data_IF_361639811024
#
_entry.id   IF_361639811024
#
_cell.length_a   1.000
_cell.length_b   1.000
_cell.length_c   1.000
_cell.angle_alpha   90.00
_cell.angle_beta   90.00
_cell.angle_gamma   90.00
#
_symmetry.space_group_name_H-M   'P 1'
#
loop_
_entity.id
_entity.type
_entity.pdbx_description
1 polymer ?
#
# COMPACT_ATOMS: atom_id res chain seq x y z
N UNK A 1 -8.55 -26.55 -3.47
CA UNK A 1 -7.60 -25.64 -2.85
C UNK A 1 -7.77 -24.86 -3.73
N UNK A 2 -8.30 -23.26 -2.93
CA UNK A 2 -8.17 -22.05 -3.90
C UNK A 2 -7.36 -21.08 -4.00
N UNK A 3 -6.41 -21.07 -5.17
CA UNK A 3 -4.63 -20.80 -5.86
C UNK A 3 -5.24 -19.45 -5.98
N UNK A 4 -5.87 -18.55 -5.43
CA UNK A 4 -5.93 -17.15 -6.00
C UNK A 4 -5.80 -16.33 -5.14
N UNK A 5 -5.26 -17.06 -3.33
CA UNK A 5 -5.00 -16.40 -2.40
C UNK A 5 -3.39 -16.38 -2.08
N UNK A 6 -3.13 -16.56 -3.54
CA UNK A 6 -1.18 -16.62 -3.14
C UNK A 6 -1.03 -15.07 -3.70
N UNK A 7 -1.66 -14.29 -3.27
CA UNK A 7 -1.06 -12.16 -3.66
C UNK A 7 0.08 -12.04 -2.68
N UNK A 8 -0.81 -11.85 -1.61
CA UNK A 8 -0.17 -11.07 -0.23
C UNK A 8 1.08 -11.61 0.66
N UNK A 9 1.48 -12.69 0.03
CA UNK A 9 2.34 -13.42 0.70
C UNK A 9 3.11 -14.43 -0.02
N UNK A 10 4.74 -14.20 0.08
CA UNK A 10 5.50 -15.01 0.00
C UNK A 10 6.90 -14.52 -0.65
N UNK A 11 7.94 -15.01 -0.18
CA UNK A 11 9.23 -14.59 -0.65
C UNK A 11 10.22 -13.38 -0.21
N UNK A 12 11.28 -13.12 -0.03
CA UNK A 12 12.43 -12.48 0.84
C UNK A 12 13.19 -11.49 -0.97
N UNK A 13 12.97 -12.52 -1.99
CA UNK A 13 12.69 -11.52 -3.10
C UNK A 13 11.47 -11.04 -3.66
N UNK A 14 10.44 -10.90 -2.93
CA UNK A 14 8.98 -10.47 -2.77
C UNK A 14 8.67 -9.24 -2.05
N UNK A 15 10.01 -8.33 -1.30
CA UNK A 15 9.56 -7.02 -1.10
C UNK A 15 10.18 -6.55 -3.12
N UNK A 16 10.02 -7.28 -3.99
CA UNK A 16 9.89 -6.69 -5.74
C UNK A 16 8.08 -6.23 -5.45
N UNK A 17 7.79 -4.98 -5.50
CA UNK A 17 6.26 -4.81 -5.59
C UNK A 17 5.78 -5.43 -6.45
N UNK A 18 4.77 -6.50 -5.88
CA UNK A 18 3.91 -7.43 -6.63
C UNK A 18 3.37 -6.02 -7.41
N UNK A 19 4.04 -5.93 -8.73
CA UNK A 19 3.03 -4.73 -9.51
C UNK A 19 1.93 -5.14 -9.81
N UNK A 20 0.96 -5.99 -9.41
CA UNK A 20 -0.12 -6.07 -10.29
C UNK A 20 -1.29 -6.87 -9.02
N UNK A 21 -0.79 -6.72 -7.76
CA UNK A 21 -1.83 -6.82 -6.45
C UNK A 21 -2.82 -5.88 -6.68
N UNK A 22 -4.04 -6.30 -6.18
CA UNK A 22 -5.03 -5.51 -5.63
C UNK A 22 -4.88 -4.49 -4.35
N UNK A 23 -5.09 -3.15 -4.14
CA UNK A 23 -4.97 -2.89 -2.87
C UNK A 23 -6.12 -3.40 -2.00
N UNK A 24 -6.35 -3.14 -0.68
CA UNK A 24 -7.21 -3.98 -0.25
C UNK A 24 -7.99 -2.46 0.43
N UNK A 25 -9.41 -1.89 -0.26
CA UNK A 25 -9.80 -1.25 0.69
C UNK A 25 -11.46 -1.63 1.59
N UNK A 26 -11.24 -0.88 2.29
CA UNK A 26 -12.82 -1.16 3.41
C UNK A 26 -13.85 0.26 3.16
N UNK A 27 -14.99 -0.36 3.51
CA UNK A 27 -15.87 0.75 3.31
C UNK A 27 -15.80 2.18 3.74
N UNK A 28 -16.23 3.30 3.05
CA UNK A 28 -16.27 4.69 3.28
C UNK A 28 -17.60 5.12 4.14
N UNK A 29 -17.06 6.26 4.77
CA UNK A 29 -18.10 7.08 5.36
C UNK A 29 -19.43 7.71 4.82
N UNK A 30 -18.85 7.55 3.21
CA UNK A 30 -20.27 8.00 2.41
C UNK A 30 -20.22 7.39 1.37
N UNK A 31 -20.17 5.64 1.54
CA UNK A 31 -20.55 4.90 0.62
C UNK A 31 -21.67 5.03 0.13
N UNK A 32 -22.52 4.88 0.91
CA UNK A 32 -24.11 4.78 0.33
C UNK A 32 -24.33 6.68 -0.48
N UNK A 33 -23.43 7.30 -0.45
CA UNK A 33 -23.55 8.19 -2.05
C UNK A 33 -23.08 7.72 -3.24
N UNK A 34 -22.63 6.50 -3.51
CA UNK A 34 -21.95 5.76 -4.76
C UNK A 34 -23.39 4.69 -4.85
N UNK A 35 -23.41 4.56 -6.13
CA UNK A 35 -24.55 3.29 -6.34
C UNK A 35 -23.73 2.07 -6.08
N UNK A 36 -24.86 1.32 -5.80
CA UNK A 36 -24.74 -0.34 -5.90
C UNK A 36 -23.87 -0.86 -6.91
N UNK A 37 -23.80 -0.28 -8.31
CA UNK A 37 -23.41 -0.26 -9.58
C UNK A 37 -21.79 -0.11 -9.35
N UNK A 38 -21.71 1.21 -9.26
CA UNK A 38 -20.11 1.51 -8.93
C UNK A 38 -19.14 0.95 -7.62
N UNK A 39 -20.20 0.48 -6.64
CA UNK A 39 -19.15 -0.11 -5.32
C UNK A 39 -19.29 -1.36 -5.88
N UNK A 40 -19.87 -2.25 -6.56
CA UNK A 40 -19.43 -3.81 -7.73
C UNK A 40 -17.96 -3.70 -8.41
N UNK A 41 -18.66 -2.08 -9.38
CA UNK A 41 -17.22 -2.37 -10.43
C UNK A 41 -16.13 -1.85 -10.01
N UNK A 42 -15.87 -0.68 -8.97
CA UNK A 42 -14.43 0.04 -8.76
C UNK A 42 -13.64 -1.27 -8.86
N UNK A 43 -13.68 -2.70 -8.39
CA UNK A 43 -12.97 -4.15 -8.10
C UNK A 43 -12.30 -4.47 -9.48
N UNK A 44 -12.81 -3.93 -10.64
CA UNK A 44 -13.05 -3.84 -11.91
C UNK A 44 -12.53 -3.26 -13.14
N UNK A 45 -12.23 -1.76 -12.14
CA UNK A 45 -11.87 -0.80 -12.89
C UNK A 45 -10.48 -0.66 -12.55
N UNK A 46 -8.87 -0.68 -13.66
CA UNK A 46 -7.75 -0.27 -13.47
C UNK A 46 -7.55 1.24 -13.66
N UNK A 47 -6.71 1.53 -12.41
CA UNK A 47 -6.88 2.77 -12.35
C UNK A 47 -5.00 3.64 -12.43
N UNK A 48 -4.91 4.07 -13.35
CA UNK A 48 -3.24 4.69 -13.29
C UNK A 48 -3.05 5.96 -12.11
N UNK A 49 -1.65 5.68 -11.67
CA UNK A 49 -1.59 7.10 -11.15
C UNK A 49 -1.14 8.15 -11.97
N UNK A 50 -1.77 9.02 -11.63
CA UNK A 50 -1.33 10.43 -12.14
C UNK A 50 -0.10 11.23 -11.89
N UNK A 51 0.87 11.83 -12.68
CA UNK A 51 1.83 12.32 -12.76
C UNK A 51 1.58 14.02 -11.70
N UNK A 52 0.25 14.44 -11.14
CA UNK A 52 -0.18 15.23 -10.60
C UNK A 52 0.06 14.32 -8.90
N UNK A 53 0.61 13.07 -9.11
CA UNK A 53 0.59 12.10 -7.25
C UNK A 53 1.71 12.90 -6.37
N UNK A 54 1.55 13.19 -5.06
CA UNK A 54 2.19 13.57 -4.25
C UNK A 54 2.51 13.13 -3.16
N UNK A 55 2.80 13.28 -2.12
CA UNK A 55 2.55 13.15 -0.46
C UNK A 55 1.60 13.47 0.37
N UNK A 56 0.81 14.47 -0.37
CA UNK A 56 -0.55 14.74 0.24
C UNK A 56 -1.85 13.77 -0.42
N UNK A 57 -1.43 13.50 -1.71
CA UNK A 57 -2.18 12.28 -2.26
C UNK A 57 -1.95 11.67 -3.40
N UNK A 58 -1.85 10.48 -3.74
CA UNK A 58 -2.32 9.63 -5.08
C UNK A 58 -3.46 10.30 -5.55
N UNK A 59 -3.14 10.90 -6.64
CA UNK A 59 -4.11 11.03 -7.99
C UNK A 59 -4.89 9.85 -9.13
N UNK A 60 -5.61 9.27 -8.84
CA UNK A 60 -5.85 8.38 -9.79
C UNK A 60 -6.79 8.91 -11.36
N UNK A 61 -5.85 8.49 -12.00
CA UNK A 61 -6.62 8.40 -13.75
C UNK A 61 -7.13 7.29 -14.31
N UNK A 62 -8.00 7.47 -15.62
CA UNK A 62 -8.37 6.14 -16.36
C UNK A 62 -9.48 5.59 -16.05
N UNK A 63 -9.94 5.36 -14.97
CA UNK A 63 -11.47 4.83 -14.29
C UNK A 63 -11.94 6.35 -13.81
N UNK A 64 -13.30 6.35 -13.79
CA UNK A 64 -13.89 7.54 -13.37
C UNK A 64 -15.64 6.66 -12.64
N UNK A 65 -15.61 6.98 -11.14
CA UNK A 65 -16.30 6.74 -10.52
C UNK A 65 -16.97 8.47 -10.06
N UNK A 66 -18.24 8.02 -10.02
CA UNK A 66 -19.08 9.73 -9.82
C UNK A 66 -20.28 8.74 -8.47
N UNK A 67 -20.50 9.95 -7.50
CA UNK A 67 -21.34 9.83 -6.57
C UNK A 67 -22.39 9.59 -7.49
N UNK A 68 -24.17 9.44 -6.44
CA UNK A 68 -25.33 9.63 -7.22
C UNK A 68 -25.54 11.11 -7.23
N UNK A 69 -25.36 11.70 -5.97
CA UNK A 69 -26.01 13.43 -5.76
C UNK A 69 -24.94 14.45 -6.06
N UNK A 70 -24.06 14.36 -5.23
CA UNK A 70 -23.30 15.33 -4.83
C UNK A 70 -21.62 14.57 -4.26
N UNK A 71 -20.61 15.24 -4.97
CA UNK A 71 -19.15 15.48 -4.50
C UNK A 71 -18.82 15.80 -3.64
N UNK A 72 -19.32 16.99 -3.51
CA UNK A 72 -19.16 17.82 -2.58
C UNK A 72 -20.11 17.63 -1.31
N UNK A 73 -19.28 17.84 0.10
CA UNK A 73 -19.90 17.61 1.09
C UNK A 73 -19.55 18.19 1.84
N UNK A 74 -20.13 18.20 3.16
CA UNK A 74 -19.62 19.58 4.45
C UNK A 74 -18.39 19.13 5.11
N UNK A 75 -17.24 19.85 5.13
CA UNK A 75 -15.90 19.41 5.40
C UNK A 75 -16.00 18.09 6.45
N UNK A 76 -15.74 17.20 6.39
CA UNK A 76 -15.43 15.97 7.54
C UNK A 76 -14.01 15.85 8.02
N UNK A 77 -13.86 15.36 9.06
CA UNK A 77 -12.20 14.87 9.51
C UNK A 77 -11.98 13.65 8.60
N UNK A 78 -10.38 13.65 7.51
CA UNK A 78 -10.11 12.71 7.15
C UNK A 78 -8.68 11.59 7.53
N UNK A 79 -9.61 10.02 7.34
CA UNK A 79 -8.21 9.28 7.62
C UNK A 79 -6.67 8.91 6.73
N UNK A 80 -6.14 8.14 6.73
CA UNK A 80 -5.04 8.07 5.94
C UNK A 80 -5.53 6.52 5.17
N UNK A 81 -5.52 7.08 3.54
CA UNK A 81 -6.06 6.18 3.11
C UNK A 81 -7.44 6.11 2.66
N UNK A 82 -8.12 7.75 2.97
CA UNK A 82 -9.18 7.78 2.78
C UNK A 82 -9.03 8.12 0.72
N UNK A 83 -10.18 7.47 0.32
CA UNK A 83 -10.35 7.63 -1.18
C UNK A 83 -11.50 8.75 -1.34
N UNK A 84 -11.07 9.99 -1.80
CA UNK A 84 -12.02 11.04 -2.58
C UNK A 84 -12.59 10.90 -3.36
N UNK A 85 -13.47 11.23 -3.82
CA UNK A 85 -13.89 11.00 -5.36
C UNK A 85 -14.72 12.95 -5.68
N UNK A 86 -13.82 13.22 -6.31
CA UNK A 86 -14.19 14.92 -6.33
C UNK A 86 -15.20 14.56 -7.95
N UNK A 87 -15.72 15.92 -8.23
CA UNK A 87 -16.74 15.67 -9.41
C UNK A 87 -15.83 15.83 -10.80
N UNK A 88 -14.86 15.34 -11.13
CA UNK A 88 -14.18 14.93 -12.36
C UNK A 88 -14.39 13.05 -12.05
N UNK A 89 -14.66 12.52 -10.78
CA UNK A 89 -14.83 11.18 -10.41
C UNK A 89 -13.67 10.27 -10.71
N UNK A 90 -12.73 11.33 -10.33
CA UNK A 90 -10.75 10.95 -10.74
C UNK A 90 -10.46 10.22 -9.10
N UNK A 91 -10.75 9.64 -8.28
CA UNK A 91 -10.41 9.53 -6.72
C UNK A 91 -8.87 9.32 -6.59
N UNK A 92 -9.08 10.21 -5.30
CA UNK A 92 -7.62 10.53 -4.62
C UNK A 92 -7.35 10.13 -3.40
N UNK A 93 -6.41 9.39 -3.10
CA UNK A 93 -6.07 8.27 -2.23
C UNK A 93 -4.72 9.25 -1.29
N UNK A 94 -5.86 9.57 -0.13
CA UNK A 94 -4.92 10.81 1.06
C UNK A 94 -4.13 9.95 1.60
N UNK A 95 -2.97 10.82 1.90
CA UNK A 95 -1.42 10.09 2.27
C UNK A 95 -1.00 11.00 3.67
N UNK A 96 -0.01 11.06 3.96
CA UNK A 96 0.59 11.44 5.29
C UNK A 96 0.69 12.96 5.22
N UNK A 97 0.90 13.46 4.29
CA UNK A 97 0.82 15.37 4.12
C UNK A 97 -0.66 16.07 3.66
N UNK A 98 -1.66 14.92 4.01
CA UNK A 98 -2.83 14.89 3.84
C UNK A 98 -3.23 16.39 4.53
N UNK A 99 -4.43 17.08 3.87
CA UNK A 99 -5.55 18.25 5.04
C UNK A 99 -5.93 17.28 6.11
N UNK A 100 -6.60 17.89 7.13
CA UNK A 100 -7.06 17.46 8.43
C UNK A 100 -8.65 16.66 8.18
N UNK A 101 -8.98 17.98 7.25
CA UNK A 101 -10.76 18.34 7.17
C UNK A 101 -10.84 18.18 5.47
N UNK A 102 -11.57 17.18 4.47
CA UNK A 102 -12.09 17.53 2.92
C UNK A 102 -13.42 17.99 2.78
N UNK A 103 -13.57 18.14 1.69
CA UNK A 103 -15.54 18.19 2.06
C UNK A 103 -15.86 17.72 0.66
N UNK A 104 -14.82 16.43 0.18
CA UNK A 104 -15.44 15.38 -1.10
C UNK A 104 -15.87 14.11 -0.05
N UNK A 105 -16.86 13.58 -1.10
CA UNK A 105 -17.61 12.46 -0.63
C UNK A 105 -16.39 11.42 -0.88
N UNK A 106 -16.39 10.27 0.12
CA UNK A 106 -15.24 9.20 0.66
C UNK A 106 -15.86 7.63 -0.03
N UNK A 107 -15.33 7.49 -1.00
CA UNK A 107 -16.05 5.89 -1.17
C UNK A 107 -15.34 4.62 -0.23
N UNK A 108 -14.42 4.97 -0.34
CA UNK A 108 -13.80 3.68 0.82
C UNK A 108 -12.58 4.37 1.30
N UNK A 109 -11.99 3.52 2.34
CA UNK A 109 -10.67 3.73 3.15
C UNK A 109 -9.74 2.64 2.64
N UNK A 110 -8.23 2.92 2.08
CA UNK A 110 -7.11 1.49 1.97
C UNK A 110 -6.93 1.33 2.85
N UNK A 111 -6.69 0.05 3.35
CA UNK A 111 -6.01 -0.45 4.68
C UNK A 111 -4.96 0.18 4.72
N UNK A 112 -4.12 0.21 6.31
CA UNK A 112 -2.90 0.78 6.30
C UNK A 112 -1.58 -0.48 6.16
N UNK A 113 -1.97 -1.63 5.82
CA UNK A 113 -0.66 -2.38 5.42
C UNK A 113 -0.33 -2.58 4.06
N UNK A 114 -1.27 -1.71 3.03
CA UNK A 114 -1.38 -1.46 1.62
C UNK A 114 -1.20 0.07 1.18
N UNK A 115 -1.03 0.54 2.44
CA UNK A 115 -0.13 2.39 1.81
C UNK A 115 1.06 2.20 1.32
N UNK A 116 2.02 1.48 2.19
CA UNK A 116 3.39 0.90 1.93
C UNK A 116 2.96 0.72 0.35
N UNK A 117 2.02 0.15 -0.27
CA UNK A 117 2.78 -0.64 -1.54
C UNK A 117 2.19 0.46 -2.58
N UNK A 118 1.14 1.69 -2.14
CA UNK A 118 0.71 2.17 -2.99
C UNK A 118 2.07 3.61 -3.12
N UNK A 119 2.74 3.63 -1.89
CA UNK A 119 3.67 4.40 -2.46
C UNK A 119 4.50 4.05 -2.68
N UNK A 120 5.28 3.23 -3.40
CA UNK A 120 5.90 2.39 -4.13
C UNK A 120 5.50 2.52 -5.40
N UNK A 121 4.54 3.08 -5.99
CA UNK A 121 3.78 2.79 -7.52
C UNK A 121 4.67 4.34 -8.02
N UNK A 122 4.76 4.45 -9.43
CA UNK A 122 5.32 5.62 -9.86
C UNK A 122 4.29 6.31 -11.15
N UNK A 123 3.80 7.35 -11.37
CA UNK A 123 2.88 8.07 -12.03
C UNK A 123 3.27 6.63 -13.44
N UNK A 124 1.89 6.31 -13.96
CA UNK A 124 1.50 5.34 -14.90
C UNK A 124 1.13 3.97 -14.88
N UNK A 125 1.53 3.94 -13.41
CA UNK A 125 1.49 2.48 -12.75
C UNK A 125 0.15 2.33 -12.27
N UNK A 126 -0.58 1.10 -12.34
CA UNK A 126 -2.23 0.82 -12.77
C UNK A 126 -1.99 0.30 -10.73
N UNK A 127 -3.31 0.61 -10.33
CA UNK A 127 -3.97 0.36 -9.45
C UNK A 127 -4.94 -0.45 -9.24
N UNK A 128 -5.67 -0.93 -9.00
CA UNK A 128 -6.70 -1.98 -8.68
C UNK A 128 -7.30 -1.58 -7.37
N UNK A 129 -8.29 -2.11 -7.11
CA UNK A 129 -8.72 -2.36 -5.69
C UNK A 129 -9.95 -3.47 -5.73
N UNK A 130 -9.92 -3.87 -4.43
CA UNK A 130 -10.47 -5.24 -3.63
C UNK A 130 -10.87 -4.70 -2.51
N UNK A 131 -12.77 -4.95 -2.39
CA UNK A 131 -13.27 -4.90 -0.68
C UNK A 131 -12.58 -5.76 0.33
N UNK A 132 -12.22 -5.46 0.94
CA UNK A 132 -11.60 -6.20 2.03
C UNK A 132 -12.55 -6.10 3.81
N UNK A 133 -12.83 -7.20 4.36
CA UNK A 133 -13.50 -6.81 5.80
C UNK A 133 -12.53 -6.50 6.76
N UNK A 134 -12.97 -5.51 8.26
CA UNK A 134 -11.98 -5.80 8.87
C UNK A 134 -11.18 -6.53 9.65
N UNK A 135 -11.76 -8.03 9.51
CA UNK A 135 -11.41 -9.06 9.65
C UNK A 135 -9.94 -9.30 9.01
N UNK A 136 -10.58 -9.84 7.64
CA UNK A 136 -9.46 -9.64 6.60
C UNK A 136 -8.06 -8.62 6.50
N UNK A 137 -8.60 -7.32 6.73
CA UNK A 137 -7.34 -6.17 7.12
C UNK A 137 -6.27 -6.48 8.59
N UNK A 138 -7.21 -7.04 9.27
CA UNK A 138 -6.08 -7.30 10.78
C UNK A 138 -5.34 -8.79 10.49
N UNK A 139 -5.69 -9.66 9.71
CA UNK A 139 -5.20 -10.62 9.25
C UNK A 139 -3.99 -10.66 8.47
N UNK A 140 -3.98 -9.41 7.53
CA UNK A 140 -3.16 -9.18 6.53
C UNK A 140 -2.01 -8.43 7.58
N UNK A 141 -2.65 -7.72 8.20
CA UNK A 141 -1.32 -6.39 9.12
C UNK A 141 -0.59 -7.58 9.64
N UNK A 142 -1.56 -8.47 10.91
CA UNK A 142 -0.62 -9.43 11.31
C UNK A 142 0.16 -10.12 10.55
N UNK A 143 0.06 -10.66 9.85
CA UNK A 143 0.69 -11.58 8.56
C UNK A 143 2.17 -10.47 8.36
N UNK A 144 1.39 -9.03 7.10
CA UNK A 144 2.88 -8.42 7.49
C UNK A 144 3.90 -8.32 8.74
N UNK A 145 3.45 -8.08 9.88
CA UNK A 145 3.97 -7.81 11.44
C UNK A 145 5.11 -9.30 11.63
N UNK A 146 4.04 -10.24 11.41
CA UNK A 146 4.92 -11.82 11.81
C UNK A 146 6.05 -11.84 10.61
N UNK A 147 6.03 -11.40 9.33
CA UNK A 147 7.26 -11.46 8.59
C UNK A 147 8.07 -10.26 8.36
N UNK A 148 8.07 -8.99 9.02
CA UNK A 148 8.79 -7.96 9.10
C UNK A 148 9.92 -8.78 11.10
N UNK A 149 8.74 -9.65 11.93
CA UNK A 149 9.43 -10.04 13.29
C UNK A 149 10.50 -11.15 12.48
N UNK A 150 10.29 -12.00 11.73
CA UNK A 150 10.85 -12.99 11.18
C UNK A 150 12.48 -12.65 10.42
N UNK A 151 12.00 -11.32 9.41
CA UNK A 151 13.14 -11.12 8.87
C UNK A 151 14.09 -10.05 9.75
N UNK A 152 13.60 -9.57 10.83
CA UNK A 152 14.86 -8.61 12.02
C UNK A 152 15.46 -9.68 12.89
N UNK A 153 14.85 -11.06 12.56
CA UNK A 153 15.11 -12.12 13.49
C UNK A 153 15.98 -12.94 12.75
N UNK A 154 15.95 -13.32 11.60
CA UNK A 154 17.12 -13.63 10.65
C UNK A 154 18.17 -12.74 10.56
N UNK A 155 18.19 -11.52 10.54
CA UNK A 155 19.41 -10.67 10.28
C UNK A 155 19.54 -10.25 11.50
N UNK A 156 19.51 -10.32 12.73
CA UNK A 156 19.90 -10.98 14.02
C UNK A 156 20.66 -11.77 14.30
N UNK A 157 20.31 -13.38 13.58
CA UNK A 157 21.04 -14.45 13.87
C UNK A 157 21.90 -14.68 12.73
N UNK A 158 21.51 -14.13 11.30
CA UNK A 158 22.52 -14.39 10.66
C UNK A 158 22.82 -12.73 9.71
N UNK A 159 23.33 -11.76 10.07
CA UNK A 159 23.50 -10.76 9.69
C UNK A 159 24.28 -10.45 8.28
N UNK A 160 23.57 -9.96 7.14
CA UNK A 160 23.95 -10.10 6.19
C UNK A 160 25.34 -9.05 5.66
N UNK A 161 26.14 -9.28 5.34
CA UNK A 161 27.58 -8.62 5.69
C UNK A 161 27.92 -8.31 3.89
N UNK A 162 27.60 -7.14 3.48
CA UNK A 162 27.86 -6.82 1.99
C UNK A 162 29.33 -6.58 1.97
N UNK A 163 30.56 -7.42 1.90
CA UNK A 163 31.86 -7.63 1.70
C UNK A 163 32.16 -7.52 0.54
N UNK A 164 31.56 -7.73 -1.03
CA UNK A 164 31.76 -7.04 -2.03
C UNK A 164 32.03 -5.58 -2.26
N UNK A 165 31.62 -4.57 -1.21
CA UNK A 165 31.68 -3.24 -2.05
C UNK A 165 32.77 -2.74 -1.05
N UNK A 166 33.72 -3.72 -0.20
CA UNK A 166 34.26 -3.29 0.46
C UNK A 166 35.64 -2.48 -0.15
N UNK A 167 36.00 -1.31 0.24
CA UNK A 167 37.60 -0.75 -1.23
C UNK A 167 38.80 -1.59 -0.59
N UNK A 168 39.62 -1.77 -2.00
CA UNK A 168 40.86 -3.05 -1.72
C UNK A 168 41.84 -2.61 -0.27
N UNK A 169 41.93 -1.45 0.24
CA UNK A 169 42.39 -0.58 1.65
C UNK A 169 42.14 -1.00 2.58
N UNK A 170 40.78 -1.95 2.71
CA UNK A 170 40.23 -1.82 4.36
C UNK A 170 40.14 -3.76 4.46
N UNK A 171 41.48 -4.24 3.79
CA UNK A 171 41.72 -5.98 4.12
C UNK A 171 41.51 -6.48 5.71
N UNK A 172 42.05 -5.53 6.50
CA UNK A 172 41.65 -5.96 8.17
C UNK A 172 40.27 -6.09 8.09
N UNK A 173 39.44 -5.07 8.18
CA UNK A 173 37.96 -4.89 8.60
C UNK A 173 37.51 -6.61 7.41
N UNK A 174 37.65 -6.41 6.28
CA UNK A 174 37.29 -8.01 5.74
C UNK A 174 37.32 -9.43 7.06
N UNK A 175 38.93 -9.52 7.00
CA UNK A 175 38.79 -10.58 8.02
C UNK A 175 38.09 -10.27 9.38
N UNK A 176 37.72 -9.51 9.81
CA UNK A 176 37.71 -9.08 11.56
C UNK A 176 36.08 -9.59 10.91
N UNK A 177 35.66 -8.98 10.06
CA UNK A 177 33.97 -9.11 9.69
C UNK A 177 33.34 -10.78 9.47
N UNK A 178 34.92 -11.64 8.95
CA UNK A 178 34.52 -12.98 8.26
C UNK A 178 34.50 -14.30 9.99
N UNK A 179 35.33 -13.24 10.67
CA UNK A 179 35.67 -14.39 12.10
C UNK A 179 34.27 -14.00 12.96
N UNK A 180 33.71 -12.67 13.01
CA UNK A 180 32.48 -12.87 13.96
C UNK A 180 31.08 -13.75 12.89
N UNK A 181 31.34 -14.11 11.79
CA UNK A 181 30.33 -15.03 11.96
C UNK A 181 30.46 -16.60 12.02
N UNK A 182 30.91 -16.45 13.21
CA UNK A 182 30.68 -17.93 13.64
C UNK A 182 30.32 -16.94 14.82
N UNK A 183 29.40 -17.61 15.72
CA UNK A 183 28.45 -17.58 16.34
C UNK A 183 29.72 -17.56 18.05
N UNK A 184 29.48 -16.55 18.69
CA UNK A 184 30.08 -16.36 20.21
C UNK A 184 29.29 -17.71 21.26
N UNK A 185 30.12 -18.63 20.60
CA UNK A 185 29.87 -19.94 22.16
C UNK A 185 30.40 -19.22 23.22
#
# INVERSE_FOLDING_TARGET
MDISLIGRSSDFKSFSAASNLPIGIMDGPQLESFSKRTIAEIEHIEFQVSESSDRMGYRLKGGSIQPMESADIISEPVALGSIQVPKDGNPIILLNDRQTVGGYTKIGTVIDSDIVDIIQKRPGEVIRFEWVTFNEANEILARKGRKLADAKEKLRRYPKRYLKNIRPTQRKIKSVLKGDSIPWT
#
